data_IF_882437126050
#
_entry.id   IF_882437126050
#
_cell.length_a   1.000
_cell.length_b   1.000
_cell.length_c   1.000
_cell.angle_alpha   90.00
_cell.angle_beta   90.00
_cell.angle_gamma   90.00
#
_symmetry.space_group_name_H-M   'P 1'
#
loop_
_entity.id
_entity.type
_entity.pdbx_description
1 polymer ?
#
# COMPACT_ATOMS: atom_id res chain seq x y z
N UNK A 1 -9.50 19.21 -28.25
CA UNK A 1 -9.44 20.06 -27.88
C UNK A 1 -9.07 21.44 -27.81
N UNK A 2 -9.97 22.20 -26.94
CA UNK A 2 -9.41 23.53 -27.12
C UNK A 2 -7.99 23.80 -25.91
N UNK A 3 -6.91 24.73 -26.19
CA UNK A 3 -6.22 24.56 -25.04
C UNK A 3 -6.71 25.45 -23.80
N UNK A 4 -6.39 24.48 -22.75
CA UNK A 4 -6.28 25.04 -21.06
C UNK A 4 -4.90 26.77 -21.64
N UNK A 5 -5.41 27.26 -22.01
CA UNK A 5 -4.23 28.71 -22.08
C UNK A 5 -4.39 29.11 -20.09
N UNK A 6 -3.24 28.77 -19.77
CA UNK A 6 -2.77 29.46 -18.49
C UNK A 6 -2.93 30.71 -18.53
N UNK A 7 -3.99 32.01 -18.32
CA UNK A 7 -3.95 32.89 -18.21
C UNK A 7 -3.55 33.41 -17.00
N UNK A 8 -2.42 33.66 -16.63
CA UNK A 8 -1.88 34.70 -15.62
C UNK A 8 -2.86 36.28 -15.70
N UNK A 9 -3.41 36.06 -14.88
CA UNK A 9 -4.15 37.81 -14.48
C UNK A 9 -2.64 37.94 -13.29
N UNK A 10 -1.96 38.78 -13.81
CA UNK A 10 -1.28 40.04 -12.69
C UNK A 10 -2.24 40.83 -12.33
N UNK A 11 -3.19 40.55 -11.16
CA UNK A 11 -3.65 42.38 -10.60
C UNK A 11 -2.52 42.61 -9.83
N UNK A 12 -2.33 43.72 -10.50
CA UNK A 12 -1.04 44.35 -9.67
C UNK A 12 -1.76 45.60 -8.69
N UNK A 13 -1.96 44.46 -7.11
CA UNK A 13 -2.11 45.10 -5.99
C UNK A 13 -1.78 44.11 -4.56
N UNK A 14 -0.67 45.17 -4.00
CA UNK A 14 -0.34 44.71 -2.79
C UNK A 14 -1.58 44.17 -1.54
N UNK A 15 -2.19 42.72 -1.69
CA UNK A 15 -2.25 42.38 -0.30
C UNK A 15 -2.96 41.06 -0.47
N UNK A 16 -2.72 39.81 0.65
CA UNK A 16 -2.90 38.47 0.62
C UNK A 16 -4.50 38.78 -0.08
N UNK A 17 -4.63 37.43 -0.79
CA UNK A 17 -6.00 37.15 -0.54
C UNK A 17 -5.73 35.10 -1.32
N UNK A 18 -6.97 34.70 -0.28
CA UNK A 18 -7.25 32.92 -0.89
C UNK A 18 -7.27 32.69 -1.99
N UNK A 19 -6.63 31.63 -2.65
CA UNK A 19 -7.06 31.08 -3.67
C UNK A 19 -8.39 29.98 -3.30
N UNK A 20 -9.48 30.56 -3.63
CA UNK A 20 -10.44 29.11 -4.25
C UNK A 20 -10.47 28.65 -5.78
N UNK A 21 -10.30 27.78 -5.91
CA UNK A 21 -10.16 26.80 -6.74
C UNK A 21 -11.91 26.47 -7.45
N UNK A 22 -12.80 26.74 -8.51
CA UNK A 22 -13.87 26.51 -8.78
C UNK A 22 -13.61 25.89 -10.34
N UNK A 23 -13.93 24.60 -10.46
CA UNK A 23 -14.46 24.16 -11.89
C UNK A 23 -15.52 24.18 -12.06
N UNK A 24 -15.21 24.55 -13.47
CA UNK A 24 -16.52 24.40 -14.50
C UNK A 24 -16.65 23.38 -15.50
N UNK A 25 -17.05 22.26 -15.52
CA UNK A 25 -17.37 21.31 -16.68
C UNK A 25 -17.73 22.17 -18.25
N UNK A 26 -17.38 22.33 -19.26
CA UNK A 26 -18.46 22.56 -20.65
C UNK A 26 -17.94 21.17 -21.21
N UNK A 27 -19.62 21.02 -21.99
CA UNK A 27 -19.36 19.90 -22.80
C UNK A 27 -18.77 20.36 -24.33
N UNK A 28 -18.24 19.21 -25.45
CA UNK A 28 -18.48 19.12 -26.48
C UNK A 28 -17.21 19.22 -27.48
N UNK A 29 -17.17 17.51 -28.11
CA UNK A 29 -16.59 17.41 -29.35
C UNK A 29 -15.65 17.56 -30.36
N UNK A 30 -14.82 16.59 -30.64
CA UNK A 30 -13.71 16.01 -32.00
C UNK A 30 -12.69 16.41 -32.30
N UNK A 31 -11.86 15.34 -32.63
CA UNK A 31 -10.83 14.44 -33.09
C UNK A 31 -10.53 15.53 -34.61
N UNK A 32 -8.69 15.61 -34.06
CA UNK A 32 -8.14 15.75 -35.32
C UNK A 32 -6.35 15.66 -34.99
N UNK A 33 -5.62 15.07 -35.66
CA UNK A 33 -4.00 15.02 -35.35
C UNK A 33 -3.83 15.62 -36.41
N UNK A 34 -2.73 16.92 -36.07
CA UNK A 34 -1.51 17.13 -36.88
C UNK A 34 -0.16 16.66 -35.88
N UNK A 35 0.96 16.08 -36.70
CA UNK A 35 2.30 16.16 -36.40
C UNK A 35 2.86 17.40 -36.83
N UNK A 36 3.85 17.91 -35.97
CA UNK A 36 5.03 19.18 -36.47
C UNK A 36 6.51 18.73 -36.01
N UNK A 37 7.31 18.52 -36.63
CA UNK A 37 8.76 18.10 -37.34
C UNK A 37 9.18 20.03 -37.10
N UNK A 38 9.47 20.25 -36.09
CA UNK A 38 11.19 21.42 -36.19
C UNK A 38 11.59 21.54 -34.83
N UNK A 39 12.69 21.01 -34.71
CA UNK A 39 13.83 20.91 -33.80
C UNK A 39 14.61 22.59 -33.80
N UNK A 40 14.37 23.53 -33.06
CA UNK A 40 14.92 24.28 -32.72
C UNK A 40 15.66 24.54 -31.49
N UNK A 41 17.21 24.50 -31.87
CA UNK A 41 18.20 24.62 -30.32
C UNK A 41 17.99 26.08 -29.03
N UNK A 42 16.85 26.04 -28.50
CA UNK A 42 17.27 27.39 -27.36
C UNK A 42 16.46 27.08 -26.24
N UNK A 43 15.10 25.96 -26.50
CA UNK A 43 14.04 25.95 -25.50
C UNK A 43 14.20 24.43 -24.96
N UNK A 44 14.19 24.50 -23.39
CA UNK A 44 14.12 22.99 -22.39
C UNK A 44 12.18 23.03 -22.69
N UNK A 45 11.87 23.05 -23.53
CA UNK A 45 10.63 22.24 -23.63
C UNK A 45 10.28 20.92 -23.22
N UNK A 46 9.52 21.05 -22.19
CA UNK A 46 8.79 19.29 -21.59
C UNK A 46 8.20 18.67 -22.65
N UNK A 47 8.72 17.81 -23.42
CA UNK A 47 7.96 17.27 -24.54
C UNK A 47 7.05 16.07 -24.17
N UNK A 48 5.81 16.67 -24.38
CA UNK A 48 4.53 15.48 -23.88
C UNK A 48 4.66 14.30 -24.84
N UNK A 49 4.65 13.11 -24.67
CA UNK A 49 4.92 11.62 -25.14
C UNK A 49 3.86 10.89 -24.62
N UNK A 50 2.60 11.30 -25.27
CA UNK A 50 1.28 10.38 -25.42
C UNK A 50 1.52 9.25 -26.74
N UNK A 51 2.58 8.35 -25.69
CA UNK A 51 2.43 6.56 -26.09
C UNK A 51 1.00 6.51 -25.71
N UNK A 52 -0.27 5.98 -26.89
CA UNK A 52 -1.42 5.48 -26.87
C UNK A 52 -2.18 5.40 -25.29
N UNK A 53 -2.53 6.08 -24.85
CA UNK A 53 -3.57 6.26 -23.50
C UNK A 53 -4.38 5.31 -23.40
N UNK A 54 -3.89 4.24 -22.72
CA UNK A 54 -5.23 2.98 -22.40
C UNK A 54 -5.95 4.70 -21.73
N UNK A 55 -7.56 4.07 -22.33
CA UNK A 55 -8.64 4.82 -21.64
C UNK A 55 -8.50 5.13 -20.34
N UNK A 56 -8.35 6.64 -19.83
CA UNK A 56 -8.00 6.34 -18.30
C UNK A 56 -9.07 5.72 -17.30
N UNK A 57 -8.78 4.97 -16.68
CA UNK A 57 -9.31 4.24 -15.87
C UNK A 57 -10.31 5.12 -14.64
N UNK A 58 -11.84 4.54 -14.20
CA UNK A 58 -12.73 5.47 -13.92
C UNK A 58 -11.57 5.68 -12.79
N UNK A 59 -10.58 4.96 -12.04
CA UNK A 59 -9.74 5.00 -10.51
C UNK A 59 -8.78 6.48 -10.67
N UNK A 60 -8.54 6.67 -11.87
CA UNK A 60 -7.34 7.59 -12.24
C UNK A 60 -7.56 8.87 -11.13
N UNK A 61 -8.82 9.41 -11.01
CA UNK A 61 -8.75 10.65 -10.38
C UNK A 61 -8.45 10.33 -8.80
N UNK A 62 -9.09 9.09 -8.40
CA UNK A 62 -8.88 8.36 -6.87
C UNK A 62 -7.48 8.31 -6.66
N UNK A 63 -6.94 7.84 -7.64
CA UNK A 63 -5.73 7.25 -7.33
C UNK A 63 -5.04 8.41 -6.88
N UNK A 64 -4.56 9.62 -7.87
CA UNK A 64 -4.07 10.85 -7.79
C UNK A 64 -4.21 11.15 -6.32
N UNK A 65 -5.75 11.48 -5.74
CA UNK A 65 -5.83 11.57 -4.09
C UNK A 65 -5.37 10.67 -3.73
N UNK A 66 -5.44 9.25 -3.25
CA UNK A 66 -4.60 8.15 -2.74
C UNK A 66 -3.01 8.78 -2.59
N UNK A 67 -2.39 8.76 -4.05
CA UNK A 67 -0.47 9.04 -4.24
C UNK A 67 -0.36 10.05 -3.35
N UNK A 68 -1.01 10.90 -3.49
CA UNK A 68 -0.97 12.12 -2.64
C UNK A 68 -1.27 12.47 -0.82
N UNK A 69 -2.41 11.78 -0.59
CA UNK A 69 -2.63 11.52 0.85
C UNK A 69 -1.52 10.73 1.21
N UNK A 70 -1.30 9.97 0.71
CA UNK A 70 0.04 8.74 1.11
C UNK A 70 1.27 9.27 1.62
N UNK A 71 1.72 10.28 0.63
CA UNK A 71 2.94 10.99 0.44
C UNK A 71 2.76 12.30 1.45
N UNK A 72 1.58 12.33 1.76
CA UNK A 72 1.46 13.92 2.47
C UNK A 72 1.56 13.13 3.98
N UNK A 73 1.17 12.31 4.25
CA UNK A 73 1.05 11.41 5.85
C UNK A 73 2.76 10.81 5.46
N UNK A 74 3.30 10.23 5.03
CA UNK A 74 4.40 10.28 4.90
C UNK A 74 5.72 10.81 5.43
N UNK A 75 5.56 12.16 4.51
CA UNK A 75 6.19 13.41 4.87
C UNK A 75 5.82 13.82 6.44
N UNK A 76 4.58 13.98 6.60
CA UNK A 76 4.07 14.33 7.93
C UNK A 76 5.05 13.32 9.18
N UNK A 77 5.19 11.75 9.32
CA UNK A 77 5.63 10.81 9.70
C UNK A 77 7.42 11.44 10.00
N UNK A 78 7.57 11.76 8.82
CA UNK A 78 9.39 11.48 8.60
C UNK A 78 9.42 13.09 9.23
N UNK A 79 8.66 14.03 9.54
CA UNK A 79 8.81 15.24 10.43
C UNK A 79 8.87 14.98 11.86
N UNK A 80 8.50 13.78 12.90
CA UNK A 80 8.42 13.40 13.60
C UNK A 80 9.38 12.36 13.81
N UNK A 81 9.58 11.43 12.78
CA UNK A 81 10.80 10.26 13.06
C UNK A 81 11.85 10.87 13.92
N UNK A 82 12.57 10.22 14.78
CA UNK A 82 13.21 10.52 15.61
C UNK A 82 13.62 11.81 16.08
N UNK A 83 13.00 12.84 16.12
CA UNK A 83 12.37 13.93 16.77
C UNK A 83 12.06 14.03 17.90
N UNK A 84 11.29 13.22 18.39
CA UNK A 84 10.51 13.21 19.75
C UNK A 84 11.26 11.46 20.50
N UNK A 85 12.47 11.86 21.65
CA UNK A 85 13.35 11.16 22.70
C UNK A 85 12.14 10.35 23.82
N UNK A 86 10.98 10.88 23.71
CA UNK A 86 10.12 10.20 25.04
C UNK A 86 9.62 8.88 24.52
N UNK A 87 9.49 8.88 23.06
CA UNK A 87 8.76 7.44 22.60
C UNK A 87 10.28 6.46 22.88
N UNK A 88 11.35 6.85 22.99
CA UNK A 88 12.25 5.64 23.23
C UNK A 88 12.64 5.35 24.72
N UNK A 89 12.22 6.24 25.31
CA UNK A 89 12.38 6.07 27.10
C UNK A 89 11.06 4.65 27.27
N UNK A 90 9.87 4.84 26.57
CA UNK A 90 8.44 4.34 27.02
C UNK A 90 8.98 3.42 26.54
N UNK A 91 10.12 2.48 26.09
CA UNK A 91 10.03 0.95 25.48
C UNK A 91 8.93 -0.10 26.12
N UNK A 92 8.28 -0.41 27.28
CA UNK A 92 7.11 -1.27 27.44
C UNK A 92 5.77 -0.67 26.99
N UNK A 93 5.72 0.71 27.05
CA UNK A 93 4.59 1.87 26.21
C UNK A 93 4.54 2.16 24.75
N UNK A 94 6.16 1.99 24.39
CA UNK A 94 6.05 2.92 23.20
C UNK A 94 5.48 2.75 21.69
N UNK A 95 4.91 1.93 21.98
CA UNK A 95 3.85 1.02 20.09
C UNK A 95 2.39 2.22 21.01
N UNK A 96 2.47 2.35 22.35
CA UNK A 96 0.97 3.07 22.70
C UNK A 96 1.10 4.80 22.89
N UNK A 97 2.66 5.02 22.71
CA UNK A 97 3.06 6.29 22.57
C UNK A 97 3.52 6.66 20.95
N UNK A 98 3.37 5.87 20.75
CA UNK A 98 3.48 6.08 18.85
C UNK A 98 1.72 6.84 18.61
N UNK A 99 1.24 5.77 19.17
CA UNK A 99 -0.37 5.77 18.58
C UNK A 99 -0.68 7.09 18.77
N UNK A 100 -0.28 8.14 19.14
CA UNK A 100 -0.31 9.66 19.32
C UNK A 100 0.19 10.26 17.74
N UNK A 101 1.17 9.99 17.07
CA UNK A 101 1.83 10.08 15.79
C UNK A 101 0.27 9.40 14.59
N UNK A 102 -0.03 8.13 14.83
CA UNK A 102 -0.86 7.13 14.16
C UNK A 102 -2.13 7.65 14.00
N UNK A 103 -2.70 8.42 15.18
CA UNK A 103 -4.02 9.04 15.69
C UNK A 103 -4.10 10.30 14.36
N UNK A 104 -2.82 11.21 14.60
CA UNK A 104 -2.72 12.20 13.78
C UNK A 104 -2.59 12.17 12.32
N UNK A 105 -2.14 10.82 11.51
CA UNK A 105 -1.87 10.37 10.58
C UNK A 105 -3.25 10.01 10.06
N UNK A 106 -3.83 9.37 10.48
CA UNK A 106 -5.02 8.54 10.73
C UNK A 106 -6.27 10.00 10.18
N UNK A 107 -6.00 11.24 11.24
CA UNK A 107 -6.92 12.29 10.84
C UNK A 107 -6.64 13.06 9.91
N UNK A 108 -5.00 13.10 9.40
CA UNK A 108 -5.10 13.65 7.83
C UNK A 108 -5.37 12.81 6.74
N UNK A 109 -5.71 11.11 6.81
CA UNK A 109 -6.05 10.59 5.69
C UNK A 109 -7.76 10.89 5.37
N UNK A 110 -8.18 10.58 6.54
CA UNK A 110 -9.68 10.58 6.86
C UNK A 110 -9.97 11.90 6.34
N UNK A 111 -9.40 12.77 6.89
CA UNK A 111 -10.33 14.47 6.76
C UNK A 111 -10.09 14.64 5.10
N UNK A 112 -8.80 14.21 4.46
CA UNK A 112 -8.12 14.40 3.18
C UNK A 112 -9.19 13.31 2.35
N UNK A 113 -9.41 12.32 2.59
CA UNK A 113 -10.57 11.58 1.91
C UNK A 113 -12.34 12.02 1.70
N UNK A 114 -12.53 12.26 2.82
CA UNK A 114 -13.86 13.02 3.35
C UNK A 114 -13.86 14.62 2.15
N UNK A 115 -13.24 15.17 2.31
CA UNK A 115 -12.74 16.15 1.62
C UNK A 115 -12.72 16.13 0.06
N UNK A 116 -12.16 14.65 -0.49
CA UNK A 116 -12.43 14.62 -2.11
C UNK A 116 -13.43 14.27 -2.42
N UNK A 117 -14.01 12.81 -1.43
CA UNK A 117 -14.97 12.06 -1.50
C UNK A 117 -16.16 11.44 0.18
N UNK A 118 -16.93 13.08 0.13
CA UNK A 118 -17.27 12.83 1.18
C UNK A 118 -18.28 11.35 1.80
N UNK A 119 -18.95 11.80 0.58
CA UNK A 119 -19.57 10.20 1.03
C UNK A 119 -19.72 8.20 0.69
N UNK A 120 -17.95 8.30 0.45
CA UNK A 120 -17.73 6.97 0.65
C UNK A 120 -17.05 6.73 2.06
N UNK A 121 -17.20 5.30 2.23
CA UNK A 121 -16.88 4.33 3.76
C UNK A 121 -15.61 4.31 3.74
N UNK A 122 -14.88 4.26 4.87
CA UNK A 122 -13.32 4.14 5.10
C UNK A 122 -13.56 3.04 6.39
N UNK A 123 -12.48 2.21 6.01
CA UNK A 123 -12.16 1.86 7.12
C UNK A 123 -10.86 1.55 7.84
N UNK A 124 -10.67 2.00 8.77
CA UNK A 124 -8.99 2.53 9.35
C UNK A 124 -9.05 2.19 11.04
N UNK A 125 -7.84 1.50 10.81
CA UNK A 125 -7.32 0.86 12.51
C UNK A 125 -7.51 1.83 13.63
N UNK A 126 -7.52 3.14 13.53
CA UNK A 126 -7.68 4.16 14.68
C UNK A 126 -9.21 4.28 14.86
N UNK A 127 -9.89 4.77 14.02
CA UNK A 127 -11.30 5.05 13.40
C UNK A 127 -12.47 4.31 13.65
N UNK A 128 -11.98 2.96 12.91
CA UNK A 128 -12.81 1.38 13.06
C UNK A 128 -13.75 1.78 11.40
N UNK A 129 -14.90 1.32 11.06
CA UNK A 129 -15.93 1.55 10.05
C UNK A 129 -16.32 3.08 10.17
N UNK A 130 -16.20 4.16 9.33
CA UNK A 130 -17.34 5.25 8.88
C UNK A 130 -17.64 4.79 8.13
N UNK A 131 -18.88 4.53 8.35
CA UNK A 131 -20.44 4.48 6.83
C UNK A 131 -20.63 5.23 6.45
N UNK A 132 -20.48 5.13 4.95
CA UNK A 132 -20.86 5.84 4.00
C UNK A 132 -21.33 5.27 2.28
N UNK A 133 -21.46 5.34 1.25
CA UNK A 133 -21.36 4.34 -0.02
C UNK A 133 -20.48 3.39 0.61
N UNK A 134 -21.18 2.26 0.79
CA UNK A 134 -20.29 1.01 0.63
C UNK A 134 -19.70 0.04 -0.64
N UNK A 135 -20.17 0.93 -1.63
CA UNK A 135 -19.70 0.48 -2.50
C UNK A 135 -18.20 1.16 -3.04
N UNK A 136 -17.80 2.05 -2.09
CA UNK A 136 -16.57 2.64 -2.37
C UNK A 136 -16.16 2.68 -0.93
N UNK A 137 -15.18 1.30 -0.56
CA UNK A 137 -14.23 1.48 0.83
C UNK A 137 -12.90 1.50 0.29
N UNK A 138 -12.68 2.72 1.09
CA UNK A 138 -11.00 2.68 1.65
C UNK A 138 -10.97 2.12 3.07
N UNK A 139 -9.63 1.40 2.73
CA UNK A 139 -9.04 0.58 3.58
C UNK A 139 -8.06 1.44 4.04
N UNK A 140 -7.61 1.53 5.61
CA UNK A 140 -6.27 2.88 5.34
C UNK A 140 -5.97 1.90 6.88
N UNK A 141 -4.44 1.78 6.51
CA UNK A 141 -3.46 2.02 7.93
C UNK A 141 -2.22 2.93 7.72
N UNK A 142 -2.74 3.76 9.04
CA UNK A 142 -2.39 5.58 8.65
C UNK A 142 -0.49 5.27 9.06
N UNK A 143 -0.44 3.98 10.01
CA UNK A 143 1.38 4.08 10.32
C UNK A 143 1.56 2.60 11.04
N UNK A 144 1.34 1.36 9.58
CA UNK A 144 2.18 0.41 9.68
C UNK A 144 3.42 0.01 10.47
N UNK A 145 4.19 -0.49 11.37
CA UNK A 145 4.92 -1.23 11.91
C UNK A 145 5.44 0.32 13.06
N UNK A 146 4.35 0.81 13.66
CA UNK A 146 4.74 1.46 14.54
C UNK A 146 5.23 1.48 15.35
N UNK A 147 5.64 0.22 16.19
CA UNK A 147 6.71 -0.27 16.79
C UNK A 147 8.36 0.26 16.36
N UNK A 148 8.25 -0.05 14.95
CA UNK A 148 9.69 0.18 14.24
C UNK A 148 9.45 1.91 14.17
N UNK A 149 8.40 2.52 14.04
CA UNK A 149 8.27 3.99 13.98
C UNK A 149 9.04 4.83 15.24
N UNK A 150 8.41 4.07 16.64
CA UNK A 150 9.26 3.94 18.06
C UNK A 150 10.24 4.21 18.18
N UNK A 151 11.12 2.79 18.33
CA UNK A 151 12.39 2.44 17.89
C UNK A 151 13.30 3.04 16.96
N UNK A 152 12.98 3.67 16.57
CA UNK A 152 13.97 4.73 15.34
C UNK A 152 14.04 3.81 14.56
N UNK A 153 13.71 2.53 13.98
CA UNK A 153 13.95 1.85 12.63
C UNK A 153 13.22 2.21 11.64
N UNK A 154 13.32 1.91 10.10
CA UNK A 154 13.20 2.84 9.20
C UNK A 154 12.33 2.34 8.33
N UNK A 155 11.95 0.79 9.23
CA UNK A 155 10.57 -0.21 8.41
C UNK A 155 8.94 0.12 8.84
N UNK A 156 8.50 1.60 8.53
CA UNK A 156 7.26 1.72 8.41
C UNK A 156 6.78 2.11 7.50
N UNK A 157 5.64 2.07 7.33
CA UNK A 157 4.82 2.34 6.40
C UNK A 157 3.27 3.04 6.25
N UNK A 158 2.93 3.74 5.33
CA UNK A 158 1.67 4.04 5.05
C UNK A 158 0.94 3.39 4.18
N UNK A 159 -0.40 2.59 4.49
CA UNK A 159 -1.00 1.72 4.13
C UNK A 159 -2.59 2.30 3.05
N UNK A 160 -3.10 2.71 2.07
CA UNK A 160 -3.91 2.48 1.68
C UNK A 160 -4.42 1.51 0.51
N UNK A 161 -5.61 1.39 0.55
CA UNK A 161 -6.54 0.41 -0.74
C UNK A 161 -8.13 1.03 -0.93
N UNK A 162 -8.61 0.91 -1.75
CA UNK A 162 -9.67 1.05 -2.42
C UNK A 162 -10.68 -0.09 -3.10
N UNK A 163 -11.70 -0.65 -2.42
CA UNK A 163 -12.10 -1.20 -2.75
C UNK A 163 -13.60 -0.66 -3.92
N UNK A 164 -14.15 -1.13 -4.76
CA UNK A 164 -15.04 -1.06 -5.51
C UNK A 164 -15.99 -1.77 -5.63
N UNK A 165 -17.34 -2.33 -5.43
CA UNK A 165 -18.34 -2.95 -5.47
C UNK A 165 -17.50 -4.15 -4.98
N UNK A 166 -16.80 -4.82 -3.57
CA UNK A 166 -16.40 -5.57 -3.61
C UNK A 166 -15.08 -5.91 -4.07
N UNK A 167 -14.69 -5.23 -5.09
CA UNK A 167 -13.38 -5.51 -5.89
C UNK A 167 -12.17 -4.42 -5.26
N UNK A 168 -11.27 -5.11 -4.79
CA UNK A 168 -9.90 -3.98 -4.73
C UNK A 168 -9.48 -4.03 -5.91
N UNK A 169 -9.27 -2.65 -5.56
CA UNK A 169 -9.76 -1.83 -7.33
C UNK A 169 -7.81 -1.15 -7.47
N UNK A 170 -7.37 -0.73 -6.13
CA UNK A 170 -6.31 0.27 -5.82
C UNK A 170 -5.44 -0.24 -4.77
N UNK A 171 -4.24 0.42 -4.80
CA UNK A 171 -3.35 0.02 -3.74
C UNK A 171 -2.07 0.65 -3.44
N UNK A 172 -1.70 1.21 -2.50
CA UNK A 172 -0.89 2.62 -2.20
C UNK A 172 -0.01 1.84 -0.84
N UNK A 173 1.32 1.27 -0.97
CA UNK A 173 2.22 1.31 0.22
C UNK A 173 3.41 2.90 0.13
N UNK A 174 3.69 3.04 0.98
CA UNK A 174 4.82 4.18 1.18
C UNK A 174 6.07 3.82 2.54
N UNK A 175 7.07 3.78 2.90
CA UNK A 175 7.43 3.74 3.59
C UNK A 175 8.61 4.63 3.49
N UNK A 176 8.37 5.60 3.96
CA UNK A 176 9.09 6.87 3.90
C UNK A 176 10.60 6.94 4.03
N UNK A 177 10.27 6.51 5.50
CA UNK A 177 12.41 6.07 5.68
C UNK A 177 13.32 5.52 4.56
N UNK A 178 13.25 4.85 3.88
CA UNK A 178 13.86 3.95 3.03
C UNK A 178 13.21 4.84 1.57
N UNK A 179 12.41 5.50 1.29
CA UNK A 179 12.11 6.30 0.05
C UNK A 179 11.64 4.95 -0.80
N UNK A 180 10.44 4.06 -0.42
CA UNK A 180 9.91 3.12 -1.44
C UNK A 180 8.12 3.72 -1.52
N UNK A 181 7.96 3.99 -2.40
CA UNK A 181 6.51 4.00 -2.83
C UNK A 181 5.83 3.46 -3.94
N UNK A 182 5.34 2.36 -3.30
CA UNK A 182 4.22 1.37 -4.19
C UNK A 182 2.91 1.86 -4.43
N UNK A 183 2.83 1.51 -5.93
CA UNK A 183 1.27 1.59 -6.28
C UNK A 183 0.94 0.99 -6.97
N UNK A 184 -0.47 -0.02 -7.08
CA UNK A 184 -1.45 -1.52 -7.79
C UNK A 184 -2.19 -0.36 -8.45
N UNK A 185 -2.68 -0.90 -9.40
CA UNK A 185 -4.60 -0.48 -9.98
C UNK A 185 -4.49 -1.82 -10.61
N UNK A 186 -5.88 -2.46 -10.54
CA UNK A 186 -6.47 -3.58 -10.67
C UNK A 186 -6.17 -3.85 -12.66
N UNK A 187 -5.26 -4.62 -13.23
CA UNK A 187 -5.39 -4.30 -14.59
C UNK A 187 -4.38 -4.06 -15.08
N UNK A 188 -3.52 -2.92 -14.68
CA UNK A 188 -2.56 -1.96 -14.90
C UNK A 188 -1.08 -2.49 -14.48
N UNK A 189 -1.11 -3.44 -13.20
CA UNK A 189 0.23 -3.78 -12.89
C UNK A 189 0.56 -3.23 -11.57
N UNK A 190 1.53 -3.06 -10.87
CA UNK A 190 2.35 -3.14 -9.52
C UNK A 190 3.71 -2.33 -10.30
N UNK A 191 3.96 -1.01 -9.34
CA UNK A 191 4.85 -0.27 -9.65
C UNK A 191 5.73 0.51 -8.53
N UNK A 192 7.39 0.04 -8.20
CA UNK A 192 7.80 0.92 -6.91
C UNK A 192 8.68 2.01 -7.74
N UNK A 193 8.01 3.13 -7.59
CA UNK A 193 9.22 4.32 -7.28
C UNK A 193 8.73 4.53 -9.14
N UNK A 194 7.71 4.57 -9.82
CA UNK A 194 6.91 4.41 -11.29
C UNK A 194 7.72 3.65 -12.05
N UNK A 195 8.39 2.73 -11.48
CA UNK A 195 9.12 1.36 -12.48
C UNK A 195 8.35 0.29 -11.86
N UNK A 196 7.63 -0.34 -12.86
CA UNK A 196 6.76 -1.62 -13.05
C UNK A 196 7.72 -2.53 -12.50
N UNK A 197 7.31 -3.15 -11.39
CA UNK A 197 7.68 -4.44 -10.49
C UNK A 197 6.85 -6.10 -11.03
N UNK A 198 7.84 -6.74 -10.70
CA UNK A 198 7.28 -8.49 -10.62
C UNK A 198 8.09 -8.90 -9.39
N UNK A 199 7.34 -10.16 -9.36
CA UNK A 199 7.61 -10.93 -8.15
C UNK A 199 8.82 -11.60 -8.38
N UNK A 200 9.62 -12.34 -7.56
CA UNK A 200 10.89 -13.01 -8.37
C UNK A 200 10.68 -14.47 -8.55
N UNK A 201 11.23 -14.86 -9.77
CA UNK A 201 11.41 -15.88 -10.40
C UNK A 201 12.21 -17.55 -9.70
N UNK A 202 12.49 -17.28 -8.45
CA UNK A 202 13.19 -18.13 -7.71
C UNK A 202 12.18 -19.49 -7.47
N UNK A 203 12.53 -20.84 -8.28
CA UNK A 203 11.44 -21.78 -8.06
C UNK A 203 11.57 -22.54 -7.01
N UNK A 204 11.79 -22.70 -6.23
CA UNK A 204 12.25 -23.65 -4.79
C UNK A 204 11.70 -22.69 -3.63
N UNK A 205 11.41 -23.41 -2.64
CA UNK A 205 11.22 -23.26 -1.32
C UNK A 205 12.55 -22.91 -0.69
N UNK A 206 13.51 -23.74 -0.54
CA UNK A 206 15.12 -24.05 0.01
C UNK A 206 15.76 -22.54 -1.07
N UNK A 207 15.41 -22.11 -2.06
CA UNK A 207 15.94 -20.82 -1.98
C UNK A 207 15.18 -19.36 -1.68
N UNK A 208 14.65 -19.74 -0.96
CA UNK A 208 13.66 -18.58 -0.60
C UNK A 208 13.99 -17.68 0.69
N UNK A 209 14.05 -16.21 0.35
CA UNK A 209 13.70 -15.81 1.78
C UNK A 209 12.02 -15.47 2.14
N UNK A 210 11.82 -15.74 2.64
CA UNK A 210 10.35 -15.43 3.55
C UNK A 210 10.21 -14.90 4.67
N UNK A 211 9.46 -13.89 4.69
CA UNK A 211 8.70 -13.09 5.48
C UNK A 211 8.08 -13.39 6.38
N UNK A 212 7.25 -13.09 7.38
CA UNK A 212 6.50 -13.64 8.42
C UNK A 212 6.33 -12.70 9.51
N UNK A 213 4.52 -12.34 9.95
CA UNK A 213 4.58 -11.93 10.78
C UNK A 213 3.17 -12.41 11.65
N UNK A 214 3.22 -12.71 13.38
CA UNK A 214 2.30 -12.90 13.93
C UNK A 214 1.57 -11.48 14.00
N UNK A 215 0.21 -12.10 13.61
CA UNK A 215 -0.96 -10.87 13.30
C UNK A 215 -1.61 -10.33 14.84
N UNK A 216 -0.66 -10.18 16.25
CA UNK A 216 -1.26 -10.17 17.56
C UNK A 216 -0.04 -11.34 18.60
N UNK A 217 -0.04 -10.54 19.37
CA UNK A 217 0.91 -11.15 20.79
C UNK A 217 0.04 -12.80 21.10
N UNK A 218 -1.13 -12.69 20.77
CA UNK A 218 -1.82 -14.07 21.42
C UNK A 218 -1.53 -15.10 20.44
N UNK A 219 -1.18 -14.79 18.88
CA UNK A 219 -0.70 -15.92 18.01
C UNK A 219 0.81 -16.10 17.61
N UNK A 220 1.57 -15.90 18.63
CA UNK A 220 3.13 -15.69 18.85
C UNK A 220 2.99 -17.46 19.07
N UNK A 221 2.46 -18.27 19.76
CA UNK A 221 3.04 -19.35 20.15
C UNK A 221 2.59 -20.32 19.09
N UNK A 222 1.30 -19.66 18.31
CA UNK A 222 1.09 -20.63 17.07
C UNK A 222 1.77 -19.84 15.85
N UNK A 223 2.50 -19.09 15.62
CA UNK A 223 3.80 -18.54 14.79
C UNK A 223 4.57 -19.61 15.19
N UNK A 224 5.19 -19.59 16.25
CA UNK A 224 6.33 -19.93 16.65
C UNK A 224 6.41 -21.40 16.16
N UNK A 225 5.60 -21.84 16.28
CA UNK A 225 4.96 -23.60 15.83
C UNK A 225 5.29 -23.49 14.08
N UNK A 226 4.66 -22.81 13.57
CA UNK A 226 4.56 -22.41 11.94
C UNK A 226 6.14 -22.38 11.97
N UNK A 227 6.77 -21.49 12.43
CA UNK A 227 8.09 -21.13 12.01
C UNK A 227 9.27 -22.06 11.72
N UNK A 228 9.22 -22.98 13.01
CA UNK A 228 9.97 -24.14 12.94
C UNK A 228 9.78 -25.38 12.26
N UNK A 229 8.35 -25.28 11.87
CA UNK A 229 8.02 -26.19 10.30
C UNK A 229 8.92 -25.39 9.03
N UNK A 230 8.69 -23.95 8.88
CA UNK A 230 9.36 -23.43 7.88
C UNK A 230 11.03 -23.12 7.68
N UNK A 231 11.29 -22.57 8.90
CA UNK A 231 12.65 -22.21 8.73
C UNK A 231 13.70 -23.17 8.33
N UNK A 232 13.58 -24.47 8.29
CA UNK A 232 13.84 -25.86 8.15
C UNK A 232 14.44 -25.80 6.68
N UNK A 233 13.24 -25.15 5.78
CA UNK A 233 13.25 -25.50 4.51
C UNK A 233 12.91 -24.62 3.53
N UNK A 234 13.93 -23.07 3.98
CA UNK A 234 13.71 -22.21 3.41
C UNK A 234 14.87 -21.72 3.39
N UNK A 235 15.99 -20.48 2.67
CA UNK A 235 17.52 -19.97 3.00
C UNK A 235 17.09 -18.71 4.24
N UNK A 236 16.16 -18.24 4.74
CA UNK A 236 16.17 -17.73 5.41
C UNK A 236 14.21 -16.99 5.73
N UNK A 237 14.06 -16.78 7.43
CA UNK A 237 12.80 -16.26 7.86
C UNK A 237 13.00 -14.88 8.42
N UNK A 238 12.63 -13.85 7.68
CA UNK A 238 13.07 -12.40 8.08
C UNK A 238 11.45 -11.65 8.13
N UNK A 239 11.74 -11.11 9.72
CA UNK A 239 10.59 -9.83 10.20
C UNK A 239 10.91 -8.52 10.10
N UNK A 240 10.63 -7.70 9.30
CA UNK A 240 10.61 -6.53 9.42
C UNK A 240 10.01 -5.72 9.97
N UNK A 241 8.40 -5.82 10.51
CA UNK A 241 7.83 -5.17 11.79
C UNK A 241 7.09 -4.28 11.14
N UNK A 242 6.27 -4.20 9.29
CA UNK A 242 5.83 -3.70 9.14
C UNK A 242 4.90 -4.74 7.81
N UNK A 243 3.50 -5.19 7.91
CA UNK A 243 2.91 -6.02 7.39
C UNK A 243 2.60 -5.62 5.70
N UNK A 244 2.63 -4.33 5.71
CA UNK A 244 2.07 -3.60 4.22
C UNK A 244 3.81 -3.44 3.34
N UNK A 245 4.65 -3.26 4.69
CA UNK A 245 6.13 -3.40 3.75
C UNK A 245 6.36 -4.25 3.26
N UNK A 246 6.23 -5.95 3.84
CA UNK A 246 6.42 -7.40 4.07
C UNK A 246 5.95 -7.65 2.47
N UNK A 247 4.47 -7.17 2.44
CA UNK A 247 3.86 -7.88 1.57
C UNK A 247 4.28 -6.75 0.00
N UNK A 248 4.58 -5.69 -0.05
CA UNK A 248 5.23 -4.97 -1.37
C UNK A 248 6.84 -5.18 -1.30
N UNK A 249 7.46 -5.71 -0.77
CA UNK A 249 8.40 -6.74 -0.60
C UNK A 249 8.53 -8.10 -1.41
N UNK A 250 7.27 -8.77 -1.17
CA UNK A 250 7.63 -9.62 -1.88
C UNK A 250 7.01 -9.67 -3.08
N UNK A 251 5.90 -8.45 -3.55
CA UNK A 251 5.64 -7.71 -5.41
C UNK A 251 6.85 -7.26 -5.71
N UNK A 252 7.95 -6.49 -5.01
CA UNK A 252 8.88 -6.11 -5.85
C UNK A 252 10.09 -7.60 -5.93
N UNK A 253 9.79 -8.86 -5.26
CA UNK A 253 10.44 -9.86 -5.27
C UNK A 253 11.66 -9.99 -4.84
N UNK A 254 11.70 -9.16 -3.26
CA UNK A 254 12.94 -8.84 -2.80
C UNK A 254 12.77 -9.73 -1.36
N UNK A 255 11.55 -10.98 -1.97
CA UNK A 255 11.75 -12.08 -1.07
C UNK A 255 10.52 -12.95 -1.60
N UNK A 256 10.64 -14.24 -1.27
CA UNK A 256 9.67 -14.77 -2.28
C UNK A 256 8.06 -14.87 -1.76
N UNK A 257 8.39 -15.16 -0.30
CA UNK A 257 6.82 -15.12 0.11
C UNK A 257 7.03 -14.55 1.76
N UNK A 258 5.86 -14.69 2.03
CA UNK A 258 4.94 -13.79 3.24
C UNK A 258 3.97 -14.16 4.07
N UNK A 259 4.07 -14.59 5.06
CA UNK A 259 3.28 -15.83 5.70
C UNK A 259 2.46 -14.63 7.08
N UNK A 260 1.32 -15.28 7.00
CA UNK A 260 0.57 -14.12 8.43
C UNK A 260 -0.33 -14.88 8.98
N UNK A 261 -0.68 -14.63 9.97
CA UNK A 261 -1.92 -15.33 11.31
C UNK A 261 -2.38 -14.24 11.85
N UNK A 262 -4.17 -14.50 11.41
CA UNK A 262 -5.30 -13.53 11.88
C UNK A 262 -4.60 -11.99 11.45
N UNK A 263 -4.19 -11.63 10.43
CA UNK A 263 -3.84 -10.01 10.41
C UNK A 263 -5.18 -9.45 10.39
N UNK A 264 -5.07 -7.80 10.64
CA UNK A 264 -6.35 -7.07 9.82
C UNK A 264 -5.89 -6.66 8.60
N UNK A 265 -7.56 -6.36 7.90
CA UNK A 265 -7.50 -5.94 6.87
C UNK A 265 -6.59 -5.02 6.27
N UNK A 266 -6.99 -3.76 6.79
CA UNK A 266 -5.66 -2.66 6.60
C UNK A 266 -4.32 -3.09 6.51
N UNK A 267 -3.62 -3.67 7.38
CA UNK A 267 -2.38 -4.35 7.35
C UNK A 267 -1.85 -5.14 5.45
N UNK A 268 -2.66 -5.50 5.14
CA UNK A 268 -2.65 -5.99 3.70
C UNK A 268 -3.23 -5.80 2.83
N UNK A 269 -4.47 -5.28 2.87
CA UNK A 269 -4.90 -5.14 1.41
C UNK A 269 -4.67 -4.39 0.71
N UNK A 270 -3.70 -3.50 0.83
CA UNK A 270 -2.80 -2.66 -0.29
C UNK A 270 -2.11 -3.55 -0.96
N UNK A 271 -1.35 -4.70 -0.19
CA UNK A 271 -0.59 -5.52 -0.20
C UNK A 271 -0.86 -6.68 -1.18
N UNK A 272 -2.14 -7.08 -0.63
CA UNK A 272 -3.00 -8.01 -1.60
C UNK A 272 -3.29 -7.91 -3.41
N UNK A 273 -3.34 -6.54 -3.29
CA UNK A 273 -3.29 -5.44 -4.79
C UNK A 273 -2.15 -5.99 -5.79
N UNK A 274 -0.96 -5.49 -4.53
CA UNK A 274 0.51 -5.18 -5.71
C UNK A 274 0.78 -6.47 -5.48
N UNK A 275 0.81 -7.82 -4.61
CA UNK A 275 1.45 -8.86 -5.00
C UNK A 275 0.69 -9.83 -6.40
N UNK A 276 -0.54 -9.58 -6.23
CA UNK A 276 -1.26 -10.07 -7.75
C UNK A 276 -1.34 -9.45 -8.90
N UNK A 277 -1.04 -7.47 -8.99
CA UNK A 277 -0.36 -7.46 -9.96
C UNK A 277 0.75 -7.28 -10.51
N UNK A 278 1.73 -7.59 -9.53
CA UNK A 278 2.99 -8.22 -9.96
C UNK A 278 3.24 -9.56 -10.33
N UNK A 279 2.18 -10.32 -10.40
CA UNK A 279 2.39 -11.87 -11.07
C UNK A 279 2.37 -12.60 -9.91
N UNK A 280 2.31 -12.76 -8.75
CA UNK A 280 1.98 -13.48 -7.57
C UNK A 280 0.86 -14.16 -7.31
N UNK A 281 1.05 -14.60 -6.14
CA UNK A 281 -0.44 -15.22 -5.44
C UNK A 281 -0.44 -15.00 -4.21
N UNK A 282 -1.94 -14.55 -3.41
CA UNK A 282 -2.69 -14.65 -2.40
C UNK A 282 -3.61 -15.50 -2.25
N UNK A 283 -3.60 -16.07 -0.81
CA UNK A 283 -4.83 -16.99 -0.08
C UNK A 283 -4.59 -16.58 1.07
N UNK A 284 -5.71 -17.88 1.48
CA UNK A 284 -5.62 -18.51 3.01
C UNK A 284 -4.63 -19.16 2.98
N UNK A 285 -4.48 -19.74 4.25
CA UNK A 285 -4.12 -21.08 4.40
C UNK A 285 -4.72 -22.33 3.69
N UNK A 286 -6.05 -22.37 3.74
CA UNK A 286 -6.72 -23.28 2.38
C UNK A 286 -7.06 -23.13 1.71
N UNK A 287 -5.85 -22.46 0.77
CA UNK A 287 -5.89 -21.91 -0.37
C UNK A 287 -7.40 -21.50 -0.73
N UNK A 288 -8.04 -20.95 -0.20
CA UNK A 288 -8.90 -19.98 -0.48
C UNK A 288 -8.61 -18.61 -0.92
N UNK A 289 -9.36 -18.07 -1.62
CA UNK A 289 -9.49 -16.41 -1.85
C UNK A 289 -9.32 -15.69 -0.71
N UNK A 290 -8.83 -14.42 -0.64
CA UNK A 290 -8.41 -13.37 -0.07
C UNK A 290 -9.94 -12.66 -0.14
N UNK A 291 -10.87 -12.44 1.33
CA UNK A 291 -11.39 -11.54 1.57
C UNK A 291 -11.12 -10.39 2.62
N UNK A 292 -12.00 -9.91 2.38
CA UNK A 292 -12.02 -8.49 3.69
C UNK A 292 -12.12 -9.04 5.07
N UNK A 293 -12.39 -10.19 5.31
CA UNK A 293 -12.79 -10.62 6.73
C UNK A 293 -10.80 -11.24 7.34
N UNK A 294 -10.90 -11.11 8.92
CA UNK A 294 -9.43 -11.30 8.98
C UNK A 294 -9.14 -12.38 8.94
N UNK A 295 -7.73 -12.81 8.73
CA UNK A 295 -7.65 -14.48 7.93
C UNK A 295 -6.04 -15.02 8.36
N UNK A 296 -5.79 -15.98 8.26
CA UNK A 296 -4.36 -16.37 7.78
C UNK A 296 -4.32 -16.49 6.42
N UNK A 297 -3.17 -15.56 6.36
CA UNK A 297 -2.75 -15.64 4.77
C UNK A 297 -1.55 -15.69 4.39
N UNK A 298 -1.31 -16.26 2.80
CA UNK A 298 -0.04 -16.55 2.32
C UNK A 298 -0.43 -15.46 1.02
N UNK A 299 1.00 -14.72 0.83
CA UNK A 299 1.17 -14.28 -0.28
C UNK A 299 2.86 -14.71 -1.05
N UNK A 300 3.07 -14.95 -1.99
CA UNK A 300 4.39 -15.46 -2.61
C UNK A 300 4.66 -14.89 -4.40
N UNK A 301 5.56 -15.61 -4.96
CA UNK A 301 5.78 -15.52 -6.08
C UNK A 301 4.94 -16.55 -7.44
N UNK A 302 3.87 -17.34 -6.55
CA UNK A 302 3.37 -18.15 -7.21
C UNK A 302 3.75 -19.87 -7.24
N UNK A 303 5.36 -19.62 -7.50
CA UNK A 303 5.99 -20.70 -7.79
C UNK A 303 6.34 -21.29 -6.42
N UNK A 304 6.62 -21.02 -5.36
CA UNK A 304 6.84 -21.18 -3.99
C UNK A 304 5.66 -21.52 -2.90
N UNK A 305 4.44 -20.86 -3.90
CA UNK A 305 2.73 -21.21 -2.84
C UNK A 305 2.61 -22.17 -2.70
N UNK A 306 2.02 -23.25 -2.92
CA UNK A 306 1.82 -24.88 -2.63
C UNK A 306 2.86 -25.13 -1.64
N UNK A 307 3.96 -25.17 -2.03
CA UNK A 307 5.53 -25.87 -1.05
C UNK A 307 4.98 -25.22 0.32
N UNK A 308 4.85 -24.16 0.62
CA UNK A 308 4.89 -23.20 1.61
C UNK A 308 3.76 -23.37 2.44
N UNK A 309 2.25 -23.51 1.76
CA UNK A 309 1.22 -24.08 2.19
C UNK A 309 1.33 -25.35 2.52
N UNK A 310 1.80 -26.16 2.15
CA UNK A 310 1.62 -27.42 3.06
C UNK A 310 2.39 -27.45 4.15
N UNK A 311 3.28 -26.57 4.32
CA UNK A 311 4.07 -26.28 6.25
C UNK A 311 3.26 -25.58 6.73
N UNK A 312 2.33 -24.65 6.43
CA UNK A 312 1.29 -23.83 7.07
C UNK A 312 0.27 -24.67 7.57
N UNK A 313 -0.43 -24.88 7.03
CA UNK A 313 -1.76 -26.29 7.20
C UNK A 313 -1.28 -26.75 8.27
N UNK A 314 -1.91 -26.73 9.15
CA UNK A 314 -2.07 -27.94 10.59
C UNK A 314 -1.46 -29.59 10.11
N UNK A 315 -1.18 -29.81 10.79
CA UNK A 315 -0.63 -31.64 10.54
C UNK A 315 -2.43 -32.15 10.65
N UNK A 316 -2.76 -33.06 9.86
CA UNK A 316 -4.41 -33.40 9.94
C UNK A 316 -3.58 -34.78 11.06
N UNK A 317 -3.74 -34.55 11.81
CA UNK A 317 -3.07 -35.51 13.09
C UNK A 317 -3.71 -36.95 12.86
N UNK A 318 -1.77 -37.52 12.45
CA UNK A 318 -1.49 -38.90 12.57
C UNK A 318 -2.02 -39.33 13.70
N UNK A 319 -3.04 -39.86 13.89
CA UNK A 319 -3.52 -40.53 15.26
C UNK A 319 -2.42 -41.71 15.60
N UNK A 320 -1.61 -40.95 16.19
CA UNK A 320 -0.45 -42.31 16.87
C UNK A 320 -1.00 -41.82 18.38
N UNK A 321 -1.75 -43.29 18.86
CA UNK A 321 -2.63 -43.99 19.92
C UNK A 321 -1.12 -43.97 20.83
N UNK A 322 -0.43 -43.30 21.38
CA UNK A 322 0.77 -44.14 22.73
C UNK A 322 -0.57 -44.40 23.56
#
# INVERSE_FOLDING_TARGET
MPMCCLVRHETNVQTTSFLSMVWKVCDGAEVGSRTCDRIDKNNIEYGCWYRRARLSSIYSPIKVVMENLTRRTGDFLMEHFREDPELLRLRTSAKEAATVYDKMADRLIVQGIRDAYPDHSLLTEESGLLKGDADWLWIVDSLDGTGDFADWNPFFAVCLALMHKSDLVLGVIYAPAINEFYVAEKGDGAYLNRRRITVSNVPHLGQSYVFYCEGGEKDRARTGGIMGRVYPKVMDLRKLGSAGLETAWVAAGKGEAYFTTKIEPWDVAPGVLLVREAGGEVTGFQGERWQLERSDLVFSNGRVHSALLDLLRPEVGSGRSW
#
